data_IF_437748488684
#
_entry.id   IF_437748488684
#
_cell.length_a   1.000
_cell.length_b   1.000
_cell.length_c   1.000
_cell.angle_alpha   90.00
_cell.angle_beta   90.00
_cell.angle_gamma   90.00
#
_symmetry.space_group_name_H-M   'P 1'
#
loop_
_entity.id
_entity.type
_entity.pdbx_description
1 polymer ?
#
# COMPACT_ATOMS: atom_id res chain seq x y z
N UNK A 1 1.80 -11.78 -15.30
CA UNK A 1 3.16 -12.34 -14.75
C UNK A 1 2.90 -12.22 -13.53
N UNK A 2 2.69 -12.28 -12.51
CA UNK A 2 2.18 -12.27 -11.16
C UNK A 2 3.55 -11.93 -10.55
N UNK A 3 3.36 -10.92 -9.69
CA UNK A 3 4.44 -9.93 -9.15
C UNK A 3 4.59 -10.52 -7.66
N UNK A 4 5.85 -10.47 -7.28
CA UNK A 4 6.34 -10.94 -5.97
C UNK A 4 5.53 -9.93 -4.91
N UNK A 5 4.89 -9.81 -4.19
CA UNK A 5 4.48 -8.77 -3.01
C UNK A 5 6.26 -8.24 -2.32
N UNK A 6 7.24 -9.13 -2.42
CA UNK A 6 8.25 -8.25 -1.65
C UNK A 6 8.85 -7.53 -2.58
N UNK A 7 8.91 -7.44 -3.82
CA UNK A 7 9.25 -6.49 -4.99
C UNK A 7 8.39 -5.63 -4.94
N UNK A 8 7.11 -5.44 -4.79
CA UNK A 8 5.93 -4.35 -4.45
C UNK A 8 6.51 -3.79 -3.38
N UNK A 9 6.73 -4.45 -2.06
CA UNK A 9 7.57 -3.75 -0.94
C UNK A 9 8.73 -2.62 -0.84
N UNK A 10 9.33 -3.38 -1.51
CA UNK A 10 11.07 -3.03 -2.26
C UNK A 10 10.50 -1.67 -3.07
N UNK A 11 9.46 -1.60 -3.96
CA UNK A 11 9.38 -0.74 -4.92
C UNK A 11 9.15 0.77 -3.77
N UNK A 12 7.76 0.40 -2.89
CA UNK A 12 7.09 0.55 -2.30
C UNK A 12 7.68 1.65 -1.37
N UNK A 13 8.71 1.37 -0.46
CA UNK A 13 10.35 1.44 0.32
C UNK A 13 11.01 2.62 -0.82
N UNK A 14 11.20 2.48 -2.03
CA UNK A 14 11.70 3.70 -2.78
C UNK A 14 10.84 4.98 -3.64
N UNK A 15 9.76 5.29 -2.77
CA UNK A 15 8.98 5.88 -3.24
C UNK A 15 9.55 7.58 -2.90
N UNK A 16 9.87 8.57 -3.69
CA UNK A 16 10.49 9.75 -3.11
C UNK A 16 9.17 10.75 -2.36
N UNK A 17 9.65 11.23 -1.86
CA UNK A 17 8.84 12.57 -0.84
C UNK A 17 7.69 12.24 -0.73
N UNK A 18 7.34 10.99 0.22
CA UNK A 18 6.21 11.24 0.75
C UNK A 18 5.16 11.79 1.09
N UNK A 19 4.20 12.42 1.28
CA UNK A 19 3.30 13.44 1.22
C UNK A 19 3.12 13.46 2.78
N UNK A 20 3.49 11.78 3.43
CA UNK A 20 3.73 11.68 4.92
C UNK A 20 4.36 10.65 5.55
N UNK A 21 4.92 10.77 6.92
CA UNK A 21 5.63 9.43 6.84
C UNK A 21 4.79 8.22 7.26
N UNK A 22 5.75 7.13 6.33
CA UNK A 22 5.32 5.62 6.67
C UNK A 22 6.61 5.08 7.27
N UNK A 23 5.85 4.29 8.37
CA UNK A 23 7.45 3.84 9.07
C UNK A 23 7.20 2.51 8.71
N UNK A 24 6.03 1.64 8.28
CA UNK A 24 6.04 0.74 7.32
C UNK A 24 5.48 0.13 6.31
N UNK A 25 5.82 -0.44 5.21
CA UNK A 25 4.55 -1.35 4.43
C UNK A 25 4.60 -2.76 5.05
N UNK A 26 3.52 -3.50 3.99
CA UNK A 26 2.96 -5.03 4.00
C UNK A 26 2.19 -5.10 2.32
N UNK A 27 2.77 -5.95 1.75
CA UNK A 27 1.74 -6.30 0.53
C UNK A 27 1.12 -7.50 0.47
N UNK A 28 -0.05 -7.83 0.36
CA UNK A 28 -0.35 -8.96 0.16
C UNK A 28 -0.64 -8.85 -1.84
N UNK A 29 -0.34 -10.36 -1.90
CA UNK A 29 -1.03 -10.99 -3.72
C UNK A 29 -1.64 -12.05 -3.74
N UNK A 30 -2.81 -11.58 -4.41
CA UNK A 30 -4.10 -12.77 -4.70
C UNK A 30 -5.36 -12.73 -5.11
N UNK A 31 -6.05 -13.50 -5.53
CA UNK A 31 -7.55 -13.61 -5.81
C UNK A 31 -8.35 -12.63 -4.68
N UNK A 32 -9.15 -11.89 -5.28
CA UNK A 32 -10.28 -11.32 -4.16
C UNK A 32 -11.24 -12.01 -4.27
N UNK A 33 -12.44 -11.41 -3.53
CA UNK A 33 -13.26 -12.33 -3.28
C UNK A 33 -14.46 -12.76 -4.52
N UNK A 34 -13.92 -11.92 -5.48
CA UNK A 34 -14.80 -12.97 -6.89
C UNK A 34 -13.52 -13.51 -7.93
N UNK A 35 -12.50 -13.89 -7.35
CA UNK A 35 -11.59 -14.59 -8.02
C UNK A 35 -10.60 -13.48 -9.19
N UNK A 36 -10.97 -12.21 -8.69
CA UNK A 36 -10.42 -11.29 -9.78
C UNK A 36 -8.98 -11.30 -9.42
N UNK A 37 -7.72 -11.05 -9.77
CA UNK A 37 -5.98 -10.76 -9.24
C UNK A 37 -6.55 -9.48 -8.72
N UNK A 38 -5.39 -9.11 -7.38
CA UNK A 38 -6.02 -8.27 -6.55
C UNK A 38 -4.35 -8.12 -5.39
N UNK A 39 -3.82 -6.69 -5.27
CA UNK A 39 -3.24 -6.36 -4.81
C UNK A 39 -3.28 -5.39 -3.32
N UNK A 40 -2.97 -5.98 -2.25
CA UNK A 40 -3.93 -5.02 -0.98
C UNK A 40 -2.44 -4.69 -0.28
N UNK A 41 -2.56 -3.18 0.04
CA UNK A 41 -1.18 -2.21 0.34
C UNK A 41 -1.38 -1.66 1.82
N UNK A 42 -0.75 -2.23 2.99
CA UNK A 42 -1.14 -1.24 3.81
C UNK A 42 0.56 -0.47 4.05
N UNK A 43 -0.39 0.66 4.36
CA UNK A 43 0.82 1.79 4.84
C UNK A 43 0.25 1.93 6.73
N UNK A 44 1.95 1.79 6.97
CA UNK A 44 1.85 2.21 8.44
C UNK A 44 2.08 3.60 8.43
N UNK A 45 1.18 3.99 9.07
CA UNK A 45 1.69 5.44 9.16
C UNK A 45 1.90 5.92 10.89
N UNK A 46 3.01 6.78 10.95
CA UNK A 46 3.96 7.42 11.62
C UNK A 46 3.52 8.05 12.92
N UNK A 47 2.10 8.57 11.95
CA UNK A 47 0.81 9.91 12.90
C UNK A 47 -0.43 8.85 12.28
N UNK A 48 -1.29 8.98 13.56
CA UNK A 48 -2.78 8.18 13.31
C UNK A 48 -3.59 9.71 12.57
N UNK A 49 -2.91 10.59 12.90
CA UNK A 49 -3.83 11.63 12.54
C UNK A 49 -3.44 12.41 11.06
N UNK A 50 -3.40 11.84 10.17
CA UNK A 50 -2.50 12.43 8.93
C UNK A 50 -4.03 13.19 7.98
N UNK A 51 -3.33 14.24 7.95
CA UNK A 51 -4.23 15.10 6.89
C UNK A 51 -4.93 14.49 5.54
N UNK A 52 -6.59 14.62 5.14
CA UNK A 52 -6.78 14.06 4.03
C UNK A 52 -6.58 14.17 3.00
N UNK A 53 -6.07 15.58 2.59
CA UNK A 53 -5.59 15.60 0.98
C UNK A 53 -3.87 14.75 1.23
N UNK A 54 -2.61 14.67 2.42
CA UNK A 54 -2.31 13.85 2.40
C UNK A 54 -2.41 12.34 1.94
N UNK A 55 -2.88 11.75 3.02
CA UNK A 55 -4.10 10.63 2.71
C UNK A 55 -4.10 10.24 1.14
N UNK A 56 -4.81 11.19 0.74
CA UNK A 56 -5.47 10.96 -0.90
C UNK A 56 -4.34 11.21 -1.75
N UNK A 57 -3.28 11.70 -1.51
CA UNK A 57 -2.01 11.73 -2.37
C UNK A 57 -1.53 10.58 -2.05
N UNK A 58 -0.96 10.14 -1.32
CA UNK A 58 -0.41 8.99 -0.71
C UNK A 58 -0.91 7.68 -1.63
N UNK A 59 -2.32 7.61 -1.43
CA UNK A 59 -3.01 6.65 -1.93
C UNK A 59 -2.87 6.73 -3.54
N UNK A 60 -2.74 7.99 -3.79
CA UNK A 60 -2.67 7.68 -5.59
C UNK A 60 -1.22 7.55 -5.66
N UNK A 61 -0.28 8.03 -5.13
CA UNK A 61 0.98 7.54 -5.56
C UNK A 61 1.14 5.85 -5.49
N UNK A 62 0.35 5.38 -4.02
CA UNK A 62 0.69 3.85 -4.20
C UNK A 62 0.45 2.91 -5.30
N UNK A 63 -1.54 3.42 -5.55
CA UNK A 63 -1.78 2.78 -6.65
C UNK A 63 -1.21 2.95 -8.18
N UNK A 64 -0.98 4.26 -8.54
CA UNK A 64 -0.03 4.57 -9.78
C UNK A 64 1.37 3.44 -9.59
N UNK A 65 2.12 3.63 -8.73
CA UNK A 65 3.43 2.48 -8.33
C UNK A 65 2.79 1.09 -8.98
N UNK A 66 1.72 0.44 -8.14
CA UNK A 66 1.41 -0.66 -8.30
C UNK A 66 0.62 -1.05 -9.90
N UNK A 67 -0.04 -0.35 -10.16
CA UNK A 67 -0.72 -0.33 -11.33
C UNK A 67 0.12 -0.06 -12.26
N UNK A 68 1.55 0.51 -12.41
CA UNK A 68 2.85 0.36 -13.41
C UNK A 68 3.74 -0.77 -13.82
N UNK A 69 3.72 -1.45 -11.98
CA UNK A 69 3.80 -2.75 -12.34
C UNK A 69 3.46 -4.14 -12.33
N UNK A 70 2.43 -4.34 -12.11
CA UNK A 70 1.24 -5.52 -12.28
C UNK A 70 0.20 -5.27 -13.71
N UNK A 71 -0.52 -6.28 -13.72
CA UNK A 71 -1.23 -6.21 -14.93
C UNK A 71 -2.47 -5.59 -14.88
N UNK A 72 -2.85 -4.38 -15.65
CA UNK A 72 -3.98 -3.66 -15.82
C UNK A 72 -5.38 -4.09 -15.31
N UNK A 73 -5.54 -5.52 -15.10
CA UNK A 73 -6.84 -6.19 -14.70
C UNK A 73 -7.04 -6.42 -13.12
N UNK A 74 -5.46 -6.45 -12.71
CA UNK A 74 -5.40 -6.04 -11.26
C UNK A 74 -5.83 -5.15 -10.40
N UNK A 75 -6.63 -5.52 -9.14
CA UNK A 75 -7.23 -4.49 -8.64
C UNK A 75 -6.12 -4.03 -7.41
N UNK A 76 -6.36 -3.00 -7.11
CA UNK A 76 -5.07 -2.34 -5.89
C UNK A 76 -6.19 -1.89 -4.46
N UNK A 77 -5.89 -2.64 -3.42
CA UNK A 77 -6.55 -1.88 -2.27
C UNK A 77 -5.47 -1.06 -1.61
N UNK A 78 -5.49 0.09 -1.06
CA UNK A 78 -4.61 0.75 -0.39
C UNK A 78 -5.22 0.82 1.07
N UNK A 79 -4.98 0.06 2.12
CA UNK A 79 -5.10 0.99 3.23
C UNK A 79 -4.37 1.39 4.23
N UNK A 80 -5.00 2.57 4.95
CA UNK A 80 -3.92 3.12 6.29
C UNK A 80 -4.31 2.47 7.80
N UNK A 81 -2.82 2.23 8.26
CA UNK A 81 -3.06 2.32 9.52
C UNK A 81 -2.12 2.77 10.50
N UNK A 82 -2.51 3.39 11.78
CA UNK A 82 -1.38 4.06 12.37
C UNK A 82 -0.48 2.78 13.43
N UNK A 83 1.00 3.36 12.93
CA UNK A 83 1.83 2.45 13.93
C UNK A 83 1.34 1.57 15.12
N UNK A 84 0.86 2.64 15.94
CA UNK A 84 0.22 2.53 17.65
C UNK A 84 -0.54 1.76 17.69
N UNK A 85 -1.29 1.39 16.58
CA UNK A 85 -2.53 -0.06 16.38
C UNK A 85 -2.23 -0.95 16.20
N UNK A 86 -0.66 -1.07 15.32
CA UNK A 86 -0.08 -2.33 15.24
C UNK A 86 0.75 -3.12 16.30
N UNK A 87 1.01 -2.12 17.41
CA UNK A 87 1.34 -2.73 18.31
C UNK A 87 0.75 -3.90 19.58
N UNK A 88 -0.75 -3.39 19.22
CA UNK A 88 -2.22 -4.00 20.30
C UNK A 88 -2.21 -4.94 19.64
N UNK A 89 -2.02 -5.54 18.57
CA UNK A 89 -2.57 -7.18 17.65
C UNK A 89 -2.00 -7.97 17.67
N UNK A 90 -0.76 -8.02 18.84
CA UNK A 90 0.15 -9.36 18.74
C UNK A 90 0.12 -9.87 20.26
#
# INVERSE_FOLDING_TARGET
MDIAASTLEAALRELPELPTPVSSWRVETGPDSTDDPAVWVWAMLEDDEVEFVKRSRLRAMIRDLVEKKTDSSTLVYVRFRGASEVENAA
#
